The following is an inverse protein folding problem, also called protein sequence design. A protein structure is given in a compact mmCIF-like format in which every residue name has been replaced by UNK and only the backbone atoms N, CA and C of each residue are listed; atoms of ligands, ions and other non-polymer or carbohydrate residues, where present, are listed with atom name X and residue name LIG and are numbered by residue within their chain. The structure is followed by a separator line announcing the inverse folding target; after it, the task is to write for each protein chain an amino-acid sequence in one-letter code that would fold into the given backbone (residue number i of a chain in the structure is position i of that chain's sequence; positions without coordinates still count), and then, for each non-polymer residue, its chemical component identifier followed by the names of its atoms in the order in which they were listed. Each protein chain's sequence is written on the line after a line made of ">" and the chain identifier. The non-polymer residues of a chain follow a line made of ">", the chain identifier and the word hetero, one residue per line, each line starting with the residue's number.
data_IF_255850212590
#
_entry.id   IF_255850212590
#
_cell.length_a   1.000
_cell.length_b   1.000
_cell.length_c   1.000
_cell.angle_alpha   90.00
_cell.angle_beta   90.00
_cell.angle_gamma   90.00
#
_symmetry.space_group_name_H-M   'P 1'
#
loop_
_entity.id
_entity.type
_entity.pdbx_description
1 polymer ?
#
# COMPACT_ATOMS: atom_id res chain seq x y z
N UNK A 1 -9.70 16.57 5.76
CA UNK A 1 -9.50 17.08 7.43
C UNK A 1 -7.75 16.98 7.54
N UNK A 2 -7.34 17.54 7.95
CA UNK A 2 -6.34 17.60 8.38
C UNK A 2 -5.74 17.79 9.73
N UNK A 3 -4.38 17.58 10.01
CA UNK A 3 -3.98 17.34 11.34
C UNK A 3 -2.53 18.09 11.75
N UNK A 4 -2.34 17.98 13.29
CA UNK A 4 -1.19 18.54 13.34
C UNK A 4 0.20 17.51 13.62
N UNK A 5 1.03 17.23 12.74
CA UNK A 5 2.10 16.58 13.33
C UNK A 5 3.13 16.30 14.87
N UNK A 6 2.50 15.80 15.80
CA UNK A 6 3.14 15.87 17.25
C UNK A 6 4.97 16.25 17.56
N UNK A 7 5.59 15.38 16.14
CA UNK A 7 7.17 15.97 15.88
C UNK A 7 7.64 16.97 15.73
N UNK A 8 6.22 17.33 14.18
CA UNK A 8 7.59 18.62 13.53
C UNK A 8 6.28 19.68 13.56
N UNK A 9 5.48 19.47 13.85
CA UNK A 9 4.35 20.86 14.18
C UNK A 9 3.34 20.93 12.83
N UNK A 10 3.74 19.90 11.91
CA UNK A 10 3.42 20.83 10.68
C UNK A 10 1.62 20.28 10.47
N UNK A 11 1.52 21.06 9.85
CA UNK A 11 -0.10 20.17 9.15
C UNK A 11 -0.19 19.69 8.07
N UNK A 12 -0.74 18.09 7.85
CA UNK A 12 -0.93 17.86 6.96
C UNK A 12 -2.43 17.03 7.14
N UNK A 13 -2.56 16.49 5.46
CA UNK A 13 -3.63 15.95 5.24
C UNK A 13 -3.69 14.70 5.90
N UNK A 14 -4.98 14.18 6.10
CA UNK A 14 -5.40 12.63 7.33
C UNK A 14 -4.36 11.18 6.01
N UNK A 15 -4.21 11.35 5.16
CA UNK A 15 -3.58 10.73 4.23
C UNK A 15 -2.15 10.35 4.41
N UNK A 16 -1.53 11.31 4.83
CA UNK A 16 -0.34 11.63 5.14
C UNK A 16 0.65 11.43 6.27
N UNK A 17 -0.74 11.14 7.32
CA UNK A 17 -0.27 11.27 8.64
C UNK A 17 -0.73 10.17 9.57
N UNK A 18 0.09 8.96 10.31
CA UNK A 18 -0.42 8.33 11.39
C UNK A 18 -0.82 8.36 12.22
N UNK A 19 -2.07 7.61 12.88
CA UNK A 19 -2.24 8.03 14.53
C UNK A 19 -1.91 6.77 14.93
N UNK A 20 -1.85 7.35 16.70
CA UNK A 20 -0.92 6.54 17.56
C UNK A 20 -2.02 6.42 18.24
N UNK A 21 -2.39 5.36 19.56
CA UNK A 21 -2.94 5.67 20.58
C UNK A 21 -2.42 5.20 21.48
N UNK A 22 -2.79 5.43 22.80
CA UNK A 22 -1.65 4.78 24.00
C UNK A 22 -2.56 3.93 24.67
N UNK A 23 -1.83 2.46 24.94
CA UNK A 23 -2.35 1.09 25.15
C UNK A 23 -2.51 1.16 26.49
N UNK A 24 -3.97 0.38 27.27
CA UNK A 24 -3.83 0.03 28.88
C UNK A 24 -2.46 -0.29 29.63
N UNK A 25 -1.36 -0.50 28.47
CA UNK A 25 -0.11 -0.70 29.30
C UNK A 25 0.77 0.81 29.53
N UNK A 26 0.46 1.42 29.05
CA UNK A 26 1.43 2.80 28.83
C UNK A 26 1.98 3.10 27.47
N UNK A 27 2.00 2.16 26.23
CA UNK A 27 2.84 1.99 25.12
C UNK A 27 1.96 2.88 24.32
N UNK A 28 2.72 3.49 23.35
CA UNK A 28 2.00 3.93 21.96
C UNK A 28 2.53 3.02 20.75
N UNK A 29 1.22 2.87 20.52
CA UNK A 29 0.67 1.82 19.73
C UNK A 29 0.03 2.34 18.24
N UNK A 30 -0.03 2.33 17.37
CA UNK A 30 0.12 2.43 15.94
C UNK A 30 -1.37 1.93 15.60
N UNK A 31 -2.02 3.05 15.35
CA UNK A 31 -3.81 2.72 14.52
C UNK A 31 -3.64 3.04 13.33
N UNK A 32 -3.54 2.13 12.37
CA UNK A 32 -3.54 2.75 11.07
C UNK A 32 -4.83 2.18 10.05
N UNK A 33 -5.73 1.68 11.23
CA UNK A 33 -7.10 1.47 10.88
C UNK A 33 -7.78 2.85 10.95
N UNK A 34 -7.26 3.51 12.07
CA UNK A 34 -7.67 4.87 12.49
C UNK A 34 -8.88 4.27 13.54
N UNK A 35 -9.23 3.30 14.55
CA UNK A 35 -9.93 2.44 14.88
C UNK A 35 -10.28 2.37 16.69
N UNK A 36 -8.89 2.57 16.78
CA UNK A 36 -8.56 2.17 18.22
C UNK A 36 -9.14 3.18 19.47
N UNK A 37 -9.94 2.65 20.41
CA UNK A 37 -10.55 3.85 21.49
C UNK A 37 -9.28 4.73 21.87
N UNK A 38 -9.92 5.73 22.58
CA UNK A 38 -8.88 6.78 23.86
C UNK A 38 -8.05 7.50 23.45
N UNK A 39 -7.00 8.38 24.32
CA UNK A 39 -5.95 9.18 23.91
C UNK A 39 -5.27 8.75 22.44
N UNK A 40 -4.91 9.95 21.52
CA UNK A 40 -4.24 9.80 20.51
C UNK A 40 -3.19 10.75 20.03
N UNK A 41 -1.99 10.82 19.40
CA UNK A 41 -1.49 11.71 18.44
C UNK A 41 -1.70 11.65 16.75
N UNK A 42 -1.24 12.43 16.77
CA UNK A 42 -0.91 12.23 14.83
C UNK A 42 0.43 12.45 14.26
N UNK A 43 0.83 11.96 13.97
CA UNK A 43 2.54 11.72 13.46
C UNK A 43 2.99 11.58 11.58
N UNK A 44 3.49 12.43 10.99
CA UNK A 44 3.77 12.43 9.77
C UNK A 44 3.55 10.59 9.19
N UNK A 45 3.53 10.79 8.30
CA UNK A 45 3.84 9.17 8.02
C UNK A 45 5.05 8.92 7.27
N UNK A 46 6.52 9.30 7.80
CA UNK A 46 7.49 9.22 7.58
C UNK A 46 8.04 8.45 8.22
N UNK A 47 8.95 7.73 8.12
CA UNK A 47 9.63 6.55 9.16
C UNK A 47 10.27 7.31 10.04
N UNK A 48 11.16 8.41 9.67
CA UNK A 48 12.27 9.24 10.30
C UNK A 48 11.12 9.73 11.39
N UNK A 49 10.10 10.83 11.31
CA UNK A 49 8.95 11.17 12.51
C UNK A 49 8.49 9.97 13.57
N UNK A 50 8.51 8.75 12.84
CA UNK A 50 7.92 8.14 13.96
C UNK A 50 9.49 7.32 14.71
N UNK A 51 10.44 7.44 14.31
CA UNK A 51 11.62 7.58 15.12
C UNK A 51 12.49 8.40 15.63
N UNK A 52 11.44 9.58 15.37
CA UNK A 52 11.82 11.16 16.23
C UNK A 52 10.39 11.09 17.32
N UNK A 53 10.07 10.06 18.02
CA UNK A 53 9.02 10.43 19.02
C UNK A 53 9.57 10.10 20.02
N UNK A 54 9.36 11.00 21.10
CA UNK A 54 10.03 10.67 22.41
C UNK A 54 9.19 10.03 23.28
N UNK A 55 9.46 9.18 24.44
CA UNK A 55 8.36 9.17 25.82
C UNK A 55 7.84 10.69 26.06
N UNK A 56 6.53 10.39 26.62
CA UNK A 56 5.67 11.27 27.47
C UNK A 56 5.52 11.27 28.39
N UNK A 57 4.26 12.01 29.56
CA UNK A 57 4.50 11.67 30.88
C UNK A 57 3.41 10.67 30.14
N UNK A 58 2.19 10.57 29.69
CA UNK A 58 2.01 9.41 29.61
C UNK A 58 1.76 8.57 28.64
N UNK A 59 2.79 8.09 28.28
CA UNK A 59 3.71 7.36 27.07
C UNK A 59 4.60 7.11 26.93
N UNK A 60 5.01 5.31 26.64
CA UNK A 60 6.79 5.40 26.15
C UNK A 60 6.29 4.96 24.98
N UNK A 61 7.60 4.80 24.25
CA UNK A 61 7.55 4.93 22.66
C UNK A 61 8.61 3.41 22.78
N UNK A 62 7.92 2.25 22.36
CA UNK A 62 8.76 1.10 22.01
C UNK A 62 9.89 1.21 20.61
N UNK A 63 10.75 0.61 20.82
CA UNK A 63 12.11 0.67 20.55
C UNK A 63 12.19 0.23 19.24
N UNK A 64 10.82 -0.82 18.73
CA UNK A 64 10.97 -1.21 17.40
C UNK A 64 10.20 -0.62 17.04
N UNK A 65 9.37 0.43 17.42
CA UNK A 65 7.87 1.05 16.47
C UNK A 65 8.07 1.71 15.03
N UNK A 66 9.29 1.91 14.75
CA UNK A 66 9.58 1.93 13.32
C UNK A 66 9.24 1.06 12.41
N UNK A 67 9.58 -0.52 12.91
CA UNK A 67 9.61 -1.36 12.35
C UNK A 67 8.26 -1.59 12.41
N UNK A 68 7.92 -1.83 13.87
CA UNK A 68 6.32 -2.38 13.89
C UNK A 68 5.22 -1.44 12.93
N UNK A 69 5.30 -0.27 12.57
CA UNK A 69 4.28 0.71 11.49
C UNK A 69 4.92 0.09 10.08
N UNK A 70 6.05 -0.16 9.68
CA UNK A 70 6.57 -0.65 8.49
C UNK A 70 5.68 -2.21 8.05
N UNK A 71 5.82 -2.79 9.02
CA UNK A 71 4.88 -4.21 9.21
C UNK A 71 3.49 -4.08 8.59
N UNK A 72 2.97 -3.24 9.49
CA UNK A 72 1.76 -3.11 9.62
C UNK A 72 0.82 -2.13 8.26
N UNK A 73 1.81 -1.25 7.40
CA UNK A 73 1.38 -0.78 6.43
C UNK A 73 2.03 -1.90 5.49
N UNK A 74 2.89 -2.42 5.42
CA UNK A 74 3.19 -3.55 4.43
C UNK A 74 2.08 -4.82 4.43
N UNK A 75 1.54 -4.97 5.71
CA UNK A 75 0.48 -6.26 5.71
C UNK A 75 -1.02 -5.71 5.50
N UNK A 76 -1.31 -4.27 6.02
CA UNK A 76 -2.39 -3.92 5.20
C UNK A 76 -2.29 -3.46 3.37
N UNK A 77 -1.55 -3.14 2.81
CA UNK A 77 -1.30 -3.33 1.37
C UNK A 77 -1.25 -4.68 0.73
N UNK A 78 -0.80 -6.02 1.19
CA UNK A 78 -1.32 -6.77 1.31
C UNK A 78 -3.20 -7.26 1.41
N UNK A 79 -3.33 -6.63 2.42
CA UNK A 79 -4.81 -7.33 2.79
C UNK A 79 -5.57 -6.59 1.58
N UNK A 80 -5.37 -5.50 1.25
CA UNK A 80 -6.20 -5.16 0.15
C UNK A 80 -6.15 -5.78 -1.32
N UNK A 81 -5.02 -6.50 -1.55
CA UNK A 81 -5.25 -7.28 -2.79
C UNK A 81 -6.11 -8.63 -2.28
N UNK A 82 -5.82 -9.52 -1.00
CA UNK A 82 -5.98 -10.11 -0.43
C UNK A 82 -8.02 -9.97 -0.89
N UNK A 83 -8.47 -8.68 0.06
CA UNK A 83 -9.54 -8.71 -0.02
C UNK A 83 -10.41 -8.53 -1.82
N UNK A 84 -9.35 -7.58 -2.52
CA UNK A 84 -9.78 -7.76 -3.80
C UNK A 84 -10.34 -9.30 -4.53
N UNK A 85 -8.98 -9.79 -4.21
CA UNK A 85 -9.08 -11.03 -4.48
C UNK A 85 -10.84 -12.11 -4.35
N UNK A 86 -10.44 -12.12 -2.20
CA UNK A 86 -12.21 -12.85 -2.00
C UNK A 86 -13.25 -12.49 -2.49
N UNK A 87 -13.22 -11.01 -3.16
CA UNK A 87 -14.22 -10.45 -3.90
C UNK A 87 -14.56 -10.64 -5.57
N UNK A 88 -13.47 -11.79 -5.72
CA UNK A 88 -13.56 -11.59 -7.19
C UNK A 88 -13.31 -10.79 -8.33
N UNK A 89 -12.53 -9.70 -7.75
CA UNK A 89 -12.12 -8.36 -8.60
C UNK A 89 -10.66 -8.78 -8.91
N UNK A 90 -10.12 -10.32 -8.56
CA UNK A 90 -8.50 -10.32 -9.20
C UNK A 90 -8.39 -11.41 -10.13
N UNK A 91 -8.10 -11.22 -11.20
CA UNK A 91 -7.51 -12.28 -12.43
C UNK A 91 -6.08 -12.89 -11.89
N UNK A 92 -4.91 -14.07 -12.02
CA UNK A 92 -4.28 -14.70 -11.45
C UNK A 92 -4.06 -15.58 -12.61
N UNK A 93 -2.68 -15.46 -13.03
CA UNK A 93 -1.53 -15.87 -13.69
C UNK A 93 -1.71 -15.38 -15.23
N UNK A 94 -0.55 -15.57 -16.00
CA UNK A 94 -0.30 -14.97 -17.28
C UNK A 94 -1.70 -14.87 -18.16
N UNK A 95 -1.58 -15.97 -18.54
CA UNK A 95 -2.87 -16.26 -20.04
C UNK A 95 -4.23 -15.40 -19.47
N UNK A 96 -4.62 -15.81 -18.12
CA UNK A 96 -5.93 -15.03 -17.71
C UNK A 96 -5.54 -13.19 -17.56
N UNK A 97 -4.08 -12.73 -17.15
CA UNK A 97 -3.93 -11.53 -17.40
C UNK A 97 -3.84 -10.92 -18.95
N UNK A 98 -3.50 -11.92 -19.53
CA UNK A 98 -3.45 -11.39 -20.73
C UNK A 98 -4.57 -11.28 -21.62
N UNK A 99 -5.67 -11.98 -20.92
CA UNK A 99 -6.89 -11.92 -21.77
C UNK A 99 -7.63 -10.76 -21.16
N UNK A 100 -7.65 -10.44 -19.80
CA UNK A 100 -7.93 -9.41 -19.20
C UNK A 100 -7.31 -8.10 -20.03
N UNK A 101 -6.17 -7.74 -20.06
CA UNK A 101 -5.74 -6.82 -20.83
C UNK A 101 -6.32 -6.45 -22.42
N UNK A 102 -5.84 -7.62 -22.92
CA UNK A 102 -6.95 -7.74 -24.00
C UNK A 102 -7.89 -7.58 -24.51
N UNK A 103 -9.19 -7.81 -23.64
CA UNK A 103 -10.56 -7.65 -23.58
C UNK A 103 -11.07 -6.26 -22.98
N UNK A 104 -9.85 -5.45 -22.51
CA UNK A 104 -10.32 -4.34 -21.65
C UNK A 104 -10.49 -4.37 -20.20
N UNK A 105 -10.67 -5.47 -20.21
CA UNK A 105 -11.36 -5.64 -18.70
C UNK A 105 -10.39 -5.12 -17.33
N UNK A 106 -9.28 -4.90 -18.07
CA UNK A 106 -8.16 -4.78 -16.92
C UNK A 106 -8.09 -3.77 -16.04
N UNK A 107 -8.06 -3.27 -15.22
CA UNK A 107 -7.99 -1.53 -14.49
C UNK A 107 -6.84 -1.32 -13.58
N UNK A 108 -6.12 -2.31 -13.29
CA UNK A 108 -4.69 -2.30 -13.15
C UNK A 108 -3.93 -3.62 -13.23
N UNK A 109 -2.65 -3.45 -13.83
CA UNK A 109 -1.68 -5.16 -13.34
C UNK A 109 -1.29 -4.61 -12.67
N UNK A 110 -1.13 -5.67 -11.60
CA UNK A 110 0.11 -5.81 -10.52
C UNK A 110 1.19 -7.15 -10.83
N UNK A 111 2.23 -7.14 -11.05
CA UNK A 111 3.70 -8.32 -11.52
C UNK A 111 4.22 -7.75 -10.13
N UNK A 112 4.79 -8.98 -10.16
CA UNK A 112 6.18 -9.16 -9.16
C UNK A 112 7.49 -8.72 -9.79
N UNK A 113 7.60 -8.31 -8.75
CA UNK A 113 9.23 -7.35 -9.44
C UNK A 113 10.42 -7.80 -9.16
N UNK A 114 10.47 -9.73 -9.00
CA UNK A 114 11.27 -10.46 -8.97
C UNK A 114 11.14 -11.79 -9.93
N UNK A 115 9.84 -11.46 -10.95
CA UNK A 115 9.53 -12.42 -11.56
C UNK A 115 10.11 -12.06 -12.99
N UNK A 116 10.09 -13.28 -13.79
CA UNK A 116 10.94 -13.75 -15.01
C UNK A 116 10.89 -12.06 -16.01
N UNK A 117 11.35 -11.52 -16.76
CA UNK A 117 11.49 -10.14 -17.03
C UNK A 117 10.67 -10.35 -18.65
N UNK A 118 10.75 -11.86 -19.08
CA UNK A 118 9.92 -11.91 -20.62
C UNK A 118 8.54 -11.74 -20.47
N UNK A 119 8.55 -12.11 -19.67
CA UNK A 119 6.45 -12.04 -18.94
C UNK A 119 6.32 -10.91 -18.78
N UNK A 120 6.68 -10.59 -17.77
CA UNK A 120 6.52 -8.91 -16.93
C UNK A 120 6.76 -8.25 -18.65
N UNK A 121 7.79 -8.29 -19.00
CA UNK A 121 7.61 -7.05 -20.07
C UNK A 121 6.91 -7.37 -21.18
N UNK A 122 6.27 -8.26 -21.51
CA UNK A 122 4.93 -8.28 -22.71
C UNK A 122 3.54 -8.11 -22.06
N UNK A 123 3.34 -8.32 -20.71
CA UNK A 123 2.42 -7.84 -19.87
C UNK A 123 2.30 -6.41 -20.13
N UNK A 124 3.49 -5.65 -19.37
CA UNK A 124 3.93 -4.33 -19.49
C UNK A 124 3.58 -3.24 -20.80
N UNK A 125 3.92 -4.07 -21.57
CA UNK A 125 3.51 -3.62 -22.83
C UNK A 125 2.08 -3.32 -23.66
N UNK A 126 1.12 -4.68 -22.95
CA UNK A 126 -0.11 -4.19 -23.15
C UNK A 126 -0.51 -4.01 -22.57
N UNK A 127 -0.51 -3.67 -21.18
CA UNK A 127 -0.57 -2.21 -20.20
C UNK A 127 -0.08 -0.72 -20.58
N UNK A 128 0.22 -1.22 -20.99
CA UNK A 128 0.63 0.70 -21.44
C UNK A 128 -0.16 0.92 -22.97
N UNK A 129 0.00 -0.19 -23.92
CA UNK A 129 -0.91 0.40 -24.82
C UNK A 129 -2.27 0.68 -24.41
N UNK A 130 -2.94 -0.31 -23.51
CA UNK A 130 -4.29 -0.06 -23.27
C UNK A 130 -4.86 1.03 -22.50
N UNK A 131 -3.46 1.83 -21.74
CA UNK A 131 -3.57 3.04 -20.99
C UNK A 131 -4.16 2.41 -19.06
N UNK A 132 -3.37 1.18 -19.37
CA UNK A 132 -3.97 0.47 -17.95
C UNK A 132 -2.50 0.72 -17.08
N UNK A 133 -2.54 1.18 -15.65
CA UNK A 133 -0.97 1.45 -14.86
C UNK A 133 -0.50 0.21 -14.11
N UNK A 134 0.49 0.13 -13.75
CA UNK A 134 1.45 -0.64 -13.54
C UNK A 134 1.88 -1.00 -12.46
N UNK A 135 1.97 -2.00 -11.55
CA UNK A 135 1.90 -1.98 -10.31
C UNK A 135 3.22 -3.50 -10.07
N UNK A 136 4.89 -3.11 -9.84
CA UNK A 136 5.70 -3.54 -9.67
C UNK A 136 6.21 -3.73 -8.37
N UNK A 137 5.71 -3.72 -7.37
CA UNK A 137 6.62 -3.43 -6.18
C UNK A 137 6.42 -4.35 -4.98
N UNK A 138 5.48 -5.41 -5.08
CA UNK A 138 5.54 -6.68 -4.58
C UNK A 138 6.74 -7.98 -4.94
N UNK A 139 7.34 -8.94 -4.30
CA UNK A 139 7.31 -10.25 -5.14
C UNK A 139 6.55 -11.27 -5.13
N UNK A 140 6.97 -12.13 -5.27
CA UNK A 140 5.94 -13.20 -6.04
C UNK A 140 5.53 -13.79 -4.50
N UNK A 141 6.57 -14.28 -3.64
CA UNK A 141 6.20 -14.56 -2.53
C UNK A 141 4.82 -13.93 -1.89
N UNK A 142 5.04 -12.41 -1.87
CA UNK A 142 4.25 -11.39 -0.85
C UNK A 142 2.81 -11.07 -1.95
N UNK A 143 2.72 -11.19 -2.95
CA UNK A 143 2.13 -11.49 -3.71
C UNK A 143 0.71 -12.89 -3.76
N UNK A 144 1.96 -13.97 -3.58
CA UNK A 144 1.58 -15.10 -3.45
C UNK A 144 0.93 -15.24 -1.51
N UNK A 145 1.07 -14.64 -0.62
CA UNK A 145 0.57 -14.82 0.33
C UNK A 145 -0.56 -14.06 0.44
N UNK A 146 -0.58 -12.60 0.04
CA UNK A 146 -1.60 -12.03 0.07
C UNK A 146 -3.19 -12.36 -0.71
N UNK A 147 -2.55 -13.44 -1.79
CA UNK A 147 -3.38 -14.34 -2.72
C UNK A 147 -3.35 -15.74 -2.27
N UNK A 148 -3.57 -16.39 -1.17
CA UNK A 148 -3.32 -17.05 -0.80
C UNK A 148 -3.08 -18.56 -1.83
N UNK A 149 -1.91 -18.11 -2.35
CA UNK A 149 -1.21 -18.97 -3.38
C UNK A 149 0.39 -19.09 -2.39
N UNK A 150 0.95 -20.08 -3.19
CA UNK A 150 2.51 -20.24 -3.09
C UNK A 150 3.28 -19.06 -3.74
N UNK A 151 2.93 -18.84 -4.68
CA UNK A 151 3.61 -17.71 -5.34
C UNK A 151 2.25 -17.26 -6.45
N UNK A 152 2.72 -15.94 -6.78
CA UNK A 152 1.94 -15.14 -7.68
C UNK A 152 3.04 -14.25 -8.68
N UNK A 153 2.83 -14.15 -9.56
CA UNK A 153 4.02 -13.92 -10.30
C UNK A 153 3.34 -12.65 -11.28
N UNK A 154 2.11 -12.67 -11.67
CA UNK A 154 1.27 -11.41 -12.65
C UNK A 154 -0.38 -11.66 -11.65
N UNK A 155 -0.71 -10.75 -11.82
CA UNK A 155 -2.15 -10.46 -11.58
C UNK A 155 -2.63 -9.52 -12.33
N UNK A 156 -3.93 -9.46 -12.47
CA UNK A 156 -5.00 -8.07 -12.96
C UNK A 156 -6.08 -7.29 -11.98
N UNK A 157 -6.11 -6.65 -11.88
CA UNK A 157 -7.25 -5.91 -10.89
C UNK A 157 -8.61 -4.96 -12.18
N UNK A 158 -9.56 -5.57 -11.80
CA UNK A 158 -10.75 -5.93 -13.10
C UNK A 158 -11.49 -4.64 -12.67
N UNK A 159 -11.46 -4.49 -11.51
CA UNK A 159 -12.44 -3.16 -10.85
C UNK A 159 -11.69 -1.61 -10.35
N UNK A 160 -11.87 -0.31 -11.08
CA UNK A 160 -11.32 0.14 -10.75
C UNK A 160 -11.28 1.16 -9.38
N UNK A 161 -13.07 0.88 -8.56
CA UNK A 161 -12.82 0.72 -6.92
C UNK A 161 -11.72 0.54 -6.07
N UNK A 162 -10.93 -0.87 -6.45
CA UNK A 162 -9.78 -1.90 -5.84
C UNK A 162 -9.09 -0.79 -6.01
N UNK A 163 -8.59 -0.54 -7.38
CA UNK A 163 -7.81 -0.11 -7.67
C UNK A 163 -7.12 1.26 -6.91
N UNK A 164 -8.07 2.06 -6.56
CA UNK A 164 -7.79 3.33 -5.81
C UNK A 164 -7.68 2.53 -4.08
N UNK A 165 -7.84 1.85 -4.04
CA UNK A 165 -7.88 1.14 -2.10
C UNK A 165 -6.43 0.38 -2.28
N UNK A 166 -6.22 -0.29 -3.21
CA UNK A 166 -4.90 -1.04 -3.20
C UNK A 166 -3.50 0.06 -3.61
N UNK A 167 -3.74 1.10 -4.27
CA UNK A 167 -2.57 2.09 -4.38
C UNK A 167 -2.51 2.75 -3.38
N UNK A 168 -3.69 3.51 -2.94
CA UNK A 168 -3.71 4.50 -1.64
C UNK A 168 -3.16 3.82 -0.67
N UNK A 169 -3.25 2.08 -0.35
CA UNK A 169 -2.78 1.52 1.08
C UNK A 169 -0.41 1.25 0.92
N UNK A 170 -0.61 1.25 -0.48
CA UNK A 170 0.66 0.64 -1.39
C UNK A 170 1.41 1.82 -1.19
N UNK A 171 0.91 2.90 -1.87
CA UNK A 171 2.20 4.38 -1.87
C UNK A 171 2.12 4.72 0.18
N UNK A 172 1.21 4.72 0.80
CA UNK A 172 1.01 4.93 2.08
C UNK A 172 2.60 4.14 2.71
N UNK A 173 2.44 2.76 2.41
CA UNK A 173 3.77 2.10 2.70
C UNK A 173 5.46 2.15 1.94
N UNK A 174 5.01 2.45 0.70
CA UNK A 174 6.18 3.15 -0.20
C UNK A 174 6.70 4.47 0.21
N UNK A 175 5.90 5.08 0.92
CA UNK A 175 6.51 6.37 1.38
C UNK A 175 7.13 6.44 3.07
N UNK A 176 6.39 5.16 3.63
CA UNK A 176 6.90 5.24 5.19
C UNK A 176 8.22 4.94 4.97
N UNK A 177 8.36 3.62 4.13
CA UNK A 177 10.04 3.07 3.99
C UNK A 177 10.89 4.08 3.32
N UNK A 178 10.58 5.01 2.81
CA UNK A 178 11.39 6.13 1.58
C UNK A 178 11.82 4.99 0.38
N UNK A 179 11.09 4.26 -0.20
CA UNK A 179 11.12 3.90 -1.51
C UNK A 179 10.33 4.51 -2.43
N UNK A 180 10.88 5.84 -2.65
CA UNK A 180 10.06 6.51 -3.73
C UNK A 180 9.23 5.38 -4.91
N UNK A 181 8.13 6.07 -4.95
CA UNK A 181 7.57 4.93 -6.26
C UNK A 181 8.02 5.86 -7.52
N UNK A 182 9.05 4.93 -8.10
CA UNK A 182 9.68 5.39 -9.27
C UNK A 182 8.86 4.80 -10.62
N UNK A 183 7.34 5.26 -10.01
CA UNK A 183 6.11 5.17 -10.53
C UNK A 183 5.85 6.47 -11.22
N UNK A 184 6.81 6.85 -11.75
CA UNK A 184 5.97 8.32 -13.23
C UNK A 184 4.37 7.34 -13.03
N UNK A 185 3.53 7.29 -12.42
CA UNK A 185 2.56 6.52 -12.98
C UNK A 185 1.84 7.48 -13.52
N UNK A 186 1.19 7.45 -15.23
CA UNK A 186 0.63 8.20 -15.81
C UNK A 186 -0.49 8.54 -15.11
N UNK A 187 -0.56 8.41 -13.68
CA UNK A 187 -2.00 8.97 -12.97
C UNK A 187 -2.56 9.81 -12.84
N UNK A 188 -1.98 10.87 -14.15
CA UNK A 188 -1.99 12.39 -13.84
C UNK A 188 -2.72 12.61 -14.96
N UNK A 189 -3.51 11.87 -15.59
CA UNK A 189 -4.28 12.15 -17.04
C UNK A 189 -5.34 11.54 -16.98
N UNK A 190 -5.75 10.31 -16.39
CA UNK A 190 -6.88 9.10 -16.03
C UNK A 190 -7.89 9.99 -14.88
N UNK A 191 -7.49 11.03 -14.19
CA UNK A 191 -8.56 11.78 -13.77
C UNK A 191 -9.44 12.72 -14.37
N UNK A 192 -8.74 13.12 -15.68
CA UNK A 192 -9.25 14.18 -16.79
C UNK A 192 -10.61 13.86 -17.20
N UNK A 193 -11.14 12.51 -17.14
CA UNK A 193 -11.70 12.12 -18.38
C UNK A 193 -12.58 11.27 -17.69
#
# INVERSE_FOLDING_TARGET
>A
MEFACHVTGKTLPADEMLRFCVSPAGELTPDIGNNLPGAHIWVSARKMCVAGLQNGPDWRVPEDLPCQVAGLLGARARNMLGLARAAGKIVLGFAKVDAALSGGRAAMLVSAYDGARDGRAKLARKAQAAGVPIMEFFSAEELGLAMGRQDVIHSAVIEAHWVAKIDAATRRWQVYIGTTPDVQTQWTEVRKR
#
